data_IF_529873163228
#
_entry.id   IF_529873163228
#
_cell.length_a   1.000
_cell.length_b   1.000
_cell.length_c   1.000
_cell.angle_alpha   90.00
_cell.angle_beta   90.00
_cell.angle_gamma   90.00
#
_symmetry.space_group_name_H-M   'P 1'
#
loop_
_entity.id
_entity.type
_entity.pdbx_description
1 polymer ?
#
# COMPACT_ATOMS: atom_id res chain seq x y z
N UNK A 1 5.55 -12.90 -4.61
CA UNK A 1 5.39 -12.79 -5.84
C UNK A 1 4.79 -13.82 -7.04
N UNK A 2 4.41 -14.73 -6.03
CA UNK A 2 3.54 -15.59 -7.35
C UNK A 2 2.36 -15.06 -7.33
N UNK A 3 1.47 -14.51 -6.21
CA UNK A 3 0.35 -13.90 -6.46
C UNK A 3 0.72 -12.15 -7.66
N UNK A 4 1.45 -11.95 -7.43
CA UNK A 4 1.44 -10.50 -8.37
C UNK A 4 1.70 -11.36 -10.00
N UNK A 5 2.50 -12.34 -10.32
CA UNK A 5 2.82 -12.58 -11.69
C UNK A 5 1.07 -13.51 -11.88
N UNK A 6 0.68 -14.45 -10.87
CA UNK A 6 -0.19 -14.78 -11.48
C UNK A 6 -1.79 -13.62 -11.63
N UNK A 7 -2.01 -12.17 -11.12
CA UNK A 7 -2.73 -11.38 -10.93
C UNK A 7 -2.21 -10.49 -12.62
N UNK A 8 -0.82 -10.31 -12.66
CA UNK A 8 -0.41 -9.46 -13.99
C UNK A 8 -0.63 -10.31 -15.33
N UNK A 9 -0.73 -11.51 -15.23
CA UNK A 9 -1.47 -12.16 -16.17
C UNK A 9 -3.02 -12.13 -16.67
N UNK A 10 -3.70 -12.16 -15.29
CA UNK A 10 -4.63 -11.85 -15.46
C UNK A 10 -5.16 -10.37 -15.68
N UNK A 11 -4.67 -9.45 -15.06
CA UNK A 11 -4.65 -8.12 -15.85
C UNK A 11 -4.53 -7.90 -17.34
N UNK A 12 -3.41 -8.69 -17.77
CA UNK A 12 -3.30 -8.35 -19.28
C UNK A 12 -4.58 -9.19 -20.29
N UNK A 13 -5.02 -9.69 -19.74
CA UNK A 13 -6.20 -10.84 -20.70
C UNK A 13 -7.57 -9.94 -20.56
N UNK A 14 -7.63 -9.87 -19.25
CA UNK A 14 -8.54 -8.95 -18.78
C UNK A 14 -9.02 -7.83 -18.45
N UNK A 15 -8.66 -6.46 -19.12
CA UNK A 15 -8.50 -5.04 -18.49
C UNK A 15 -9.92 -4.45 -17.86
N UNK A 16 -10.34 -4.70 -16.82
CA UNK A 16 -11.70 -4.94 -16.63
C UNK A 16 -11.95 -4.08 -15.37
N UNK A 17 -12.81 -3.20 -15.30
CA UNK A 17 -12.82 -1.76 -14.22
C UNK A 17 -13.34 -3.06 -12.57
N UNK A 18 -13.89 -3.76 -12.78
CA UNK A 18 -14.55 -4.90 -11.76
C UNK A 18 -13.36 -5.55 -10.99
N UNK A 19 -12.06 -5.84 -11.38
CA UNK A 19 -10.83 -6.08 -10.43
C UNK A 19 -10.67 -7.67 -10.38
N UNK A 20 -10.52 -7.88 -8.72
CA UNK A 20 -10.21 -9.01 -8.72
C UNK A 20 -11.70 -10.00 -8.09
N UNK A 21 -12.76 -9.41 -7.84
CA UNK A 21 -14.28 -10.16 -8.42
C UNK A 21 -14.99 -10.44 -9.55
N UNK A 22 -14.69 -9.57 -10.27
CA UNK A 22 -14.30 -9.64 -11.65
C UNK A 22 -13.62 -11.12 -12.38
N UNK A 23 -12.20 -11.26 -12.08
CA UNK A 23 -11.47 -12.54 -12.81
C UNK A 23 -12.06 -13.38 -11.72
N UNK A 24 -12.25 -13.45 -10.31
CA UNK A 24 -12.85 -14.66 -10.04
C UNK A 24 -14.26 -15.14 -10.74
N UNK A 25 -15.11 -14.31 -11.15
CA UNK A 25 -16.52 -14.32 -12.03
C UNK A 25 -16.03 -14.98 -13.24
N UNK A 26 -15.24 -14.74 -13.55
CA UNK A 26 -14.55 -15.19 -15.38
C UNK A 26 -13.80 -16.49 -15.14
N UNK A 27 -13.11 -17.06 -14.14
CA UNK A 27 -12.28 -18.08 -13.95
C UNK A 27 -13.16 -19.24 -12.98
N UNK A 28 -14.28 -18.86 -12.97
CA UNK A 28 -15.20 -20.30 -12.14
C UNK A 28 -16.36 -20.89 -13.09
N UNK A 29 -16.24 -22.41 -12.79
CA UNK A 29 -17.71 -22.74 -13.84
C UNK A 29 -18.73 -21.70 -13.07
N UNK A 30 -19.55 -21.95 -14.44
CA UNK A 30 -20.80 -20.60 -14.45
C UNK A 30 -21.87 -21.59 -13.42
N UNK A 31 -21.86 -22.45 -12.43
CA UNK A 31 -22.79 -22.93 -11.49
C UNK A 31 -22.63 -22.21 -10.25
N UNK A 32 -21.14 -21.50 -10.10
CA UNK A 32 -20.64 -21.12 -8.79
C UNK A 32 -20.32 -19.75 -8.59
N UNK A 33 -20.13 -19.26 -10.12
CA UNK A 33 -19.70 -17.76 -10.19
C UNK A 33 -20.29 -17.18 -9.21
N UNK A 34 -21.50 -16.95 -9.60
CA UNK A 34 -22.18 -16.00 -8.00
C UNK A 34 -21.86 -15.61 -7.13
N UNK A 35 -21.56 -17.33 -6.40
CA UNK A 35 -21.03 -17.32 -5.12
C UNK A 35 -19.77 -16.71 -4.53
N UNK A 36 -18.74 -17.38 -5.75
CA UNK A 36 -17.45 -17.01 -5.51
C UNK A 36 -17.21 -15.51 -5.70
N UNK A 37 -17.62 -14.73 -6.43
CA UNK A 37 -18.01 -13.45 -6.68
C UNK A 37 -17.98 -12.68 -5.99
N UNK A 38 -18.92 -13.18 -5.02
CA UNK A 38 -19.45 -12.14 -4.08
C UNK A 38 -18.62 -12.38 -2.77
N UNK A 39 -18.20 -14.15 -2.38
CA UNK A 39 -16.96 -13.95 -1.23
C UNK A 39 -16.37 -13.51 -1.35
N UNK A 40 -15.75 -13.21 -3.06
CA UNK A 40 -14.48 -12.73 -3.48
C UNK A 40 -14.43 -10.98 -2.43
N UNK A 41 -15.40 -10.64 -3.30
CA UNK A 41 -15.69 -8.99 -3.04
C UNK A 41 -16.05 -9.12 -1.33
N UNK A 42 -16.74 -9.95 -0.36
CA UNK A 42 -16.99 -10.07 1.15
C UNK A 42 -15.64 -9.44 1.67
N UNK A 43 -15.18 -10.38 1.32
CA UNK A 43 -13.38 -10.75 1.92
C UNK A 43 -12.40 -9.62 1.99
N UNK A 44 -12.83 -8.96 0.61
CA UNK A 44 -12.17 -7.82 -0.24
C UNK A 44 -12.20 -6.52 0.86
N UNK A 45 -13.66 -6.57 1.34
CA UNK A 45 -14.27 -5.59 1.75
C UNK A 45 -13.58 -5.72 3.32
N UNK A 46 -13.97 -6.61 3.89
CA UNK A 46 -13.38 -7.49 5.10
C UNK A 46 -11.58 -7.21 5.33
N UNK A 47 -11.22 -7.39 4.15
CA UNK A 47 -9.68 -7.19 4.47
C UNK A 47 -9.21 -5.39 4.34
N UNK A 48 -9.96 -4.76 3.30
CA UNK A 48 -9.46 -3.57 3.74
C UNK A 48 -10.10 -2.86 4.98
N UNK A 49 -11.13 -3.03 5.72
CA UNK A 49 -11.18 -2.24 6.97
C UNK A 49 -10.62 -3.07 8.10
N UNK A 50 -10.30 -4.11 8.02
CA UNK A 50 -8.64 -4.85 8.78
C UNK A 50 -7.93 -4.05 8.84
N UNK A 51 -7.31 -4.22 7.18
CA UNK A 51 -6.12 -3.24 7.15
C UNK A 51 -6.05 -1.92 7.78
N UNK A 52 -7.27 -1.10 7.13
CA UNK A 52 -7.48 0.46 8.00
C UNK A 52 -7.27 0.14 9.59
N UNK A 53 -7.97 -0.57 10.26
CA UNK A 53 -7.67 -0.72 11.38
C UNK A 53 -6.25 -1.18 11.71
N UNK A 54 -6.17 -1.88 11.31
CA UNK A 54 -3.93 -2.12 11.12
C UNK A 54 -3.10 -0.86 11.04
N UNK A 55 -3.32 -0.36 9.84
CA UNK A 55 -2.51 1.00 9.76
C UNK A 55 -3.13 2.37 10.63
N UNK A 56 -3.93 2.47 11.02
CA UNK A 56 -3.97 3.47 12.04
C UNK A 56 -3.64 3.35 13.09
N UNK A 57 -3.29 2.16 13.94
CA UNK A 57 -3.12 1.81 15.35
C UNK A 57 -1.02 2.22 14.98
N UNK A 58 -0.60 1.73 13.80
CA UNK A 58 0.66 2.12 14.01
C UNK A 58 0.99 3.39 14.55
N UNK A 59 0.80 4.73 13.90
CA UNK A 59 1.29 5.96 14.57
C UNK A 59 0.71 6.49 16.05
N UNK A 60 -0.39 5.96 16.51
CA UNK A 60 -0.93 5.63 17.72
C UNK A 60 0.18 5.43 18.51
N UNK A 61 0.73 4.22 18.05
CA UNK A 61 2.02 3.56 19.00
C UNK A 61 3.30 4.07 19.08
N UNK A 62 3.75 4.63 17.35
CA UNK A 62 4.72 5.18 17.38
C UNK A 62 4.74 6.82 17.97
N UNK A 63 3.71 7.49 18.24
CA UNK A 63 3.93 8.84 18.99
C UNK A 63 3.69 8.13 20.32
N UNK A 64 3.21 7.34 20.76
CA UNK A 64 2.72 6.80 22.26
C UNK A 64 4.21 6.54 22.39
N UNK A 65 4.86 5.80 22.24
CA UNK A 65 6.47 5.42 21.98
C UNK A 65 7.53 6.77 22.20
N UNK A 66 7.41 7.95 21.08
CA UNK A 66 8.10 9.51 21.50
C UNK A 66 7.56 9.67 22.61
N UNK A 67 5.93 9.99 23.10
CA UNK A 67 5.95 10.19 24.51
C UNK A 67 6.69 9.71 25.69
N UNK A 68 6.73 8.54 25.54
CA UNK A 68 7.47 7.73 26.97
C UNK A 68 8.86 7.80 26.66
N UNK A 69 9.67 8.55 25.43
CA UNK A 69 11.11 8.86 25.63
C UNK A 69 11.32 9.73 25.82
N UNK A 70 10.10 10.92 25.76
CA UNK A 70 10.57 12.24 26.27
C UNK A 70 9.73 12.81 27.70
N UNK A 71 8.90 11.97 28.01
CA UNK A 71 9.00 11.58 29.96
C UNK A 71 9.28 10.82 30.43
N UNK A 72 9.61 10.41 31.26
CA UNK A 72 10.49 8.75 31.58
C UNK A 72 9.53 8.73 32.84
N UNK A 73 8.44 9.97 33.37
CA UNK A 73 7.10 9.99 34.57
C UNK A 73 5.77 9.59 33.83
N UNK A 74 5.63 9.37 32.70
CA UNK A 74 4.24 9.87 31.71
C UNK A 74 4.33 8.05 32.23
N UNK A 75 3.53 7.18 32.35
CA UNK A 75 2.50 6.36 32.09
C UNK A 75 1.83 5.91 30.97
N UNK A 76 2.12 4.97 29.57
CA UNK A 76 1.34 5.09 28.64
C UNK A 76 0.25 4.04 28.87
N UNK A 77 -0.65 4.60 29.24
CA UNK A 77 -2.17 3.71 29.71
C UNK A 77 -2.70 3.38 28.23
N UNK A 78 -3.77 2.19 28.08
CA UNK A 78 -4.10 2.02 27.28
C UNK A 78 -5.16 2.79 26.54
N UNK A 79 -6.00 3.20 27.31
CA UNK A 79 -7.24 4.35 26.70
C UNK A 79 -6.39 5.57 26.21
N UNK A 80 -5.33 5.91 26.23
CA UNK A 80 -4.10 7.26 25.65
C UNK A 80 -3.91 6.57 24.54
N UNK A 81 -3.81 5.34 23.87
CA UNK A 81 -3.81 4.83 22.76
C UNK A 81 -4.62 4.68 22.14
N UNK A 82 -5.96 4.61 22.55
CA UNK A 82 -7.27 4.11 22.20
C UNK A 82 -7.94 5.86 21.57
N UNK A 83 -7.80 6.72 22.52
CA UNK A 83 -7.90 8.17 21.95
C UNK A 83 -7.18 8.84 21.00
N UNK A 84 -5.82 8.70 21.00
CA UNK A 84 -4.84 8.72 19.65
C UNK A 84 -5.23 8.01 18.28
N UNK A 85 -5.44 6.24 18.69
CA UNK A 85 -6.56 5.73 17.47
C UNK A 85 -7.40 6.46 16.91
N UNK A 86 -8.54 6.35 17.77
CA UNK A 86 -9.81 7.31 16.99
C UNK A 86 -9.54 8.81 16.63
N UNK A 87 -8.65 9.79 17.35
CA UNK A 87 -8.45 10.82 16.91
C UNK A 87 -7.32 10.76 15.46
N UNK A 88 -6.77 10.02 15.04
CA UNK A 88 -5.98 9.65 13.75
C UNK A 88 -7.14 8.73 12.46
N UNK A 89 -8.20 8.42 13.04
CA UNK A 89 -9.15 7.68 12.03
C UNK A 89 -9.99 8.46 11.70
N UNK A 90 -10.42 9.57 12.68
CA UNK A 90 -11.36 10.60 12.45
C UNK A 90 -10.61 11.65 11.52
N UNK A 91 -9.63 12.26 11.65
CA UNK A 91 -8.59 12.67 10.74
C UNK A 91 -8.39 12.64 9.72
N UNK A 92 -8.24 10.81 9.40
CA UNK A 92 -8.05 10.15 8.14
C UNK A 92 -9.79 10.10 7.54
N UNK A 93 -10.65 9.77 8.25
CA UNK A 93 -11.83 9.84 7.66
C UNK A 93 -12.30 10.98 6.65
N UNK A 94 -12.36 12.22 7.88
CA UNK A 94 -12.59 13.59 7.23
C UNK A 94 -11.37 14.11 5.90
N UNK A 95 -10.00 13.46 6.18
CA UNK A 95 -9.49 13.99 4.65
C UNK A 95 -9.84 12.82 3.78
N UNK A 96 -10.43 11.88 3.80
CA UNK A 96 -10.89 10.98 2.64
C UNK A 96 -12.29 11.87 2.00
N UNK A 97 -12.99 12.16 2.84
CA UNK A 97 -14.21 12.70 2.67
C UNK A 97 -14.19 13.79 2.15
N UNK A 98 -13.61 15.00 3.08
CA UNK A 98 -13.80 16.46 2.31
C UNK A 98 -12.44 16.37 0.97
N UNK A 99 -11.16 16.07 1.32
CA UNK A 99 -9.96 16.06 0.70
C UNK A 99 -9.91 15.62 -0.71
N UNK A 100 -10.60 14.62 -1.28
CA UNK A 100 -10.51 13.68 -2.01
C UNK A 100 -11.04 14.61 -2.95
N UNK A 101 -12.23 15.25 -2.78
CA UNK A 101 -12.72 15.82 -3.74
C UNK A 101 -11.85 17.29 -4.27
N UNK A 102 -11.52 17.68 -3.52
CA UNK A 102 -10.51 18.93 -3.48
C UNK A 102 -9.77 19.02 -3.47
N UNK A 103 -8.49 17.55 -4.19
CA UNK A 103 -7.07 17.71 -4.01
C UNK A 103 -7.06 16.44 -4.81
N UNK A 104 -7.27 16.94 -6.39
CA UNK A 104 -6.80 15.62 -7.29
C UNK A 104 -4.87 15.38 -6.99
N UNK A 105 -4.46 16.61 -6.30
CA UNK A 105 -2.76 17.03 -6.16
C UNK A 105 -2.81 16.03 -5.35
N UNK A 106 -3.34 15.31 -4.16
CA UNK A 106 -2.50 14.29 -3.72
C UNK A 106 -2.28 13.20 -4.63
N UNK A 107 -2.71 12.77 -5.53
CA UNK A 107 -2.34 11.83 -6.84
C UNK A 107 -1.17 12.34 -7.80
N UNK A 108 -1.31 13.22 -7.35
CA UNK A 108 0.01 14.61 -8.10
C UNK A 108 0.97 14.99 -7.35
N UNK A 109 0.77 14.46 -5.65
CA UNK A 109 2.08 14.46 -4.69
C UNK A 109 3.13 13.56 -5.12
N UNK A 110 2.61 12.39 -5.33
CA UNK A 110 3.73 11.06 -6.26
C UNK A 110 4.09 12.03 -7.19
N UNK A 111 3.79 12.96 -8.35
CA UNK A 111 4.54 13.60 -9.18
C UNK A 111 4.61 15.02 -8.88
N UNK A 112 4.44 15.53 -7.94
CA UNK A 112 4.81 17.16 -7.80
C UNK A 112 5.66 17.78 -7.04
N UNK A 113 6.72 16.36 -6.59
CA UNK A 113 8.45 16.84 -7.00
C UNK A 113 8.65 17.46 -8.07
N UNK A 114 8.01 17.16 -8.97
CA UNK A 114 8.89 18.01 -10.53
C UNK A 114 8.09 19.00 -11.24
N UNK A 115 7.40 19.87 -10.21
CA UNK A 115 6.84 21.55 -10.39
C UNK A 115 8.12 22.34 -9.94
N UNK A 116 9.61 21.45 -10.30
CA UNK A 116 10.74 22.49 -9.63
C UNK A 116 11.53 22.89 -11.03
N UNK A 117 11.03 21.64 -12.36
CA UNK A 117 11.82 21.52 -13.50
C UNK A 117 10.55 21.29 -14.60
N UNK A 118 10.74 22.76 -15.00
CA UNK A 118 9.72 22.86 -16.47
C UNK A 118 10.16 21.67 -17.64
N UNK A 119 10.03 20.80 -17.69
CA UNK A 119 10.61 20.29 -18.96
C UNK A 119 9.25 19.00 -19.44
N UNK A 120 8.86 19.10 -20.76
CA UNK A 120 7.94 18.07 -20.88
C UNK A 120 7.91 16.86 -21.34
N UNK A 121 7.83 16.24 -20.39
CA UNK A 121 7.97 14.24 -20.63
C UNK A 121 6.99 13.93 -20.44
N UNK A 122 6.71 12.73 -21.47
CA UNK A 122 6.04 11.47 -21.58
C UNK A 122 5.54 10.65 -20.39
N UNK A 123 4.75 10.33 -20.15
CA UNK A 123 4.32 8.88 -19.40
C UNK A 123 5.20 8.18 -18.30
N UNK A 124 5.52 8.40 -17.54
CA UNK A 124 6.68 7.38 -16.98
C UNK A 124 6.35 7.75 -15.25
N UNK A 125 5.03 8.19 -15.05
CA UNK A 125 4.33 8.42 -13.53
C UNK A 125 4.77 7.20 -12.54
N UNK A 126 5.54 6.49 -13.09
CA UNK A 126 6.34 5.15 -12.20
C UNK A 126 7.17 5.14 -11.29
N UNK A 127 8.27 6.32 -11.91
CA UNK A 127 10.01 6.34 -11.21
C UNK A 127 9.93 7.12 -10.14
N UNK A 128 9.06 8.52 -10.08
CA UNK A 128 9.33 9.38 -8.82
C UNK A 128 8.56 8.91 -7.36
N UNK A 129 7.25 7.58 -7.56
CA UNK A 129 7.22 6.84 -6.41
C UNK A 129 7.99 6.12 -5.87
N UNK A 130 8.58 5.21 -6.86
CA UNK A 130 9.91 4.63 -6.07
C UNK A 130 11.62 5.31 -5.71
N UNK A 131 11.37 6.66 -6.21
CA UNK A 131 12.23 7.08 -5.54
C UNK A 131 12.24 8.08 -4.86
N UNK A 132 10.94 7.97 -4.15
CA UNK A 132 10.53 8.69 -2.82
C UNK A 132 10.53 7.73 -1.51
N UNK A 133 10.18 5.82 -2.22
CA UNK A 133 10.23 4.80 -1.25
C UNK A 133 11.44 4.56 -0.81
N UNK A 134 12.34 4.88 -2.18
CA UNK A 134 13.83 4.54 -1.94
C UNK A 134 14.76 5.57 -1.10
N UNK A 135 14.43 6.70 -1.18
CA UNK A 135 15.17 8.17 -0.63
C UNK A 135 14.48 7.83 0.73
N UNK A 136 13.45 7.16 0.65
CA UNK A 136 13.03 7.42 2.81
C UNK A 136 13.38 5.96 3.35
N UNK A 137 13.64 5.08 2.56
CA UNK A 137 14.43 3.87 3.35
C UNK A 137 16.29 4.33 3.12
N UNK A 138 17.05 4.93 2.05
CA UNK A 138 18.29 5.40 2.62
C UNK A 138 18.19 6.30 4.10
N UNK A 139 16.99 7.13 4.44
CA UNK A 139 17.05 8.15 5.05
C UNK A 139 16.92 7.11 6.34
N UNK A 140 16.43 6.46 6.56
CA UNK A 140 15.74 5.34 7.37
C UNK A 140 17.15 4.71 8.06
N UNK A 141 17.39 4.10 6.74
CA UNK A 141 18.92 3.00 7.16
C UNK A 141 20.16 4.25 7.67
N UNK A 142 20.22 5.32 6.65
CA UNK A 142 21.63 5.81 7.32
C UNK A 142 20.93 6.53 8.72
N UNK A 143 19.69 7.35 9.29
CA UNK A 143 19.36 7.56 10.23
C UNK A 143 19.69 6.21 11.20
N UNK A 144 19.04 5.11 10.95
CA UNK A 144 19.54 4.02 12.17
C UNK A 144 21.18 3.52 12.27
N UNK A 145 21.66 3.55 11.27
CA UNK A 145 23.27 3.82 11.17
C UNK A 145 23.90 4.79 12.28
N UNK A 146 23.37 5.71 11.83
CA UNK A 146 24.31 6.75 12.85
C UNK A 146 24.44 6.87 14.26
N UNK A 147 22.35 6.56 14.52
CA UNK A 147 22.18 6.49 16.20
C UNK A 147 22.44 5.37 16.85
N UNK A 148 22.77 3.95 16.10
CA UNK A 148 23.18 3.07 16.42
C UNK A 148 24.90 3.12 17.30
N UNK A 149 24.95 3.28 18.71
CA UNK A 149 26.56 3.56 19.35
C UNK A 149 25.81 3.04 20.61
N UNK A 150 26.08 1.83 21.14
CA UNK A 150 27.42 0.93 20.69
C UNK A 150 26.74 -0.21 19.55
N UNK A 151 27.98 -0.40 18.30
CA UNK A 151 26.87 -0.78 17.34
C UNK A 151 26.98 -2.96 17.72
N UNK A 152 25.92 -3.67 17.30
CA UNK A 152 26.13 -5.29 18.05
C UNK A 152 27.22 -5.58 17.24
N UNK A 153 28.03 -6.53 18.02
CA UNK A 153 28.73 -7.31 17.63
C UNK A 153 28.02 -8.40 16.27
N UNK A 154 29.15 -8.83 15.43
CA UNK A 154 28.70 -9.57 14.19
C UNK A 154 28.02 -10.66 14.84
N UNK A 155 28.40 -11.07 15.41
CA UNK A 155 27.86 -12.88 15.92
C UNK A 155 26.95 -12.73 16.57
N UNK A 156 26.71 -11.56 17.37
CA UNK A 156 25.02 -11.32 18.06
C UNK A 156 24.09 -11.30 17.15
N UNK A 157 24.02 -10.18 15.95
CA UNK A 157 23.60 -10.25 15.02
C UNK A 157 23.00 -11.30 13.77
N UNK A 158 24.02 -12.13 13.51
CA UNK A 158 23.81 -13.19 12.92
C UNK A 158 23.91 -14.42 12.89
N UNK A 159 23.79 -15.12 14.65
CA UNK A 159 23.78 -15.95 15.51
C UNK A 159 23.53 -16.31 16.27
N UNK A 160 23.14 -14.64 16.93
CA UNK A 160 21.46 -14.95 18.04
C UNK A 160 20.51 -14.75 17.87
N UNK A 161 19.89 -15.90 17.73
CA UNK A 161 18.06 -15.32 17.84
C UNK A 161 17.70 -15.41 19.21
N UNK A 162 17.37 -14.23 19.60
CA UNK A 162 16.72 -13.67 21.05
C UNK A 162 15.03 -14.27 20.75
N UNK A 163 15.16 -15.48 21.73
CA UNK A 163 13.51 -15.98 21.96
C UNK A 163 12.86 -15.64 23.02
N UNK A 164 11.98 -14.41 23.32
CA UNK A 164 11.11 -14.64 24.80
C UNK A 164 9.73 -14.84 24.68
N UNK A 165 9.53 -15.97 23.25
CA UNK A 165 8.05 -16.45 23.42
C UNK A 165 8.18 -17.78 23.94
N UNK A 166 9.09 -18.79 24.14
CA UNK A 166 9.31 -20.11 24.70
C UNK A 166 8.83 -21.34 24.03
N UNK A 167 8.77 -20.92 22.13
CA UNK A 167 8.69 -21.34 20.96
C UNK A 167 10.01 -21.65 20.62
N UNK A 168 9.95 -22.80 19.62
CA UNK A 168 11.32 -23.07 18.86
C UNK A 168 11.62 -22.00 17.96
N UNK A 169 13.04 -21.78 18.15
CA UNK A 169 14.03 -20.62 17.26
C UNK A 169 13.06 -20.80 15.92
N UNK A 170 13.21 -21.55 15.02
CA UNK A 170 12.58 -21.72 13.74
C UNK A 170 11.55 -21.33 13.71
N UNK A 171 10.11 -21.34 14.38
CA UNK A 171 8.58 -21.30 14.73
C UNK A 171 8.96 -19.74 14.61
N UNK A 172 9.68 -18.80 16.10
CA UNK A 172 9.34 -17.55 16.32
C UNK A 172 9.90 -16.97 14.69
N UNK A 173 11.01 -17.18 13.86
CA UNK A 173 11.93 -17.02 12.74
C UNK A 173 10.20 -16.88 11.99
N UNK A 174 10.04 -17.45 11.72
CA UNK A 174 8.29 -17.96 10.86
C UNK A 174 7.11 -16.99 11.23
N UNK A 175 7.12 -16.64 12.24
CA UNK A 175 6.37 -15.61 13.12
C UNK A 175 6.25 -14.17 12.52
N UNK A 176 8.12 -13.50 12.86
CA UNK A 176 8.03 -12.40 12.45
C UNK A 176 8.50 -12.45 10.54
N UNK A 177 7.91 -13.26 10.23
CA UNK A 177 8.07 -13.21 8.61
C UNK A 177 7.07 -12.47 7.90
N UNK A 178 5.49 -12.62 8.49
CA UNK A 178 4.42 -11.47 8.41
C UNK A 178 4.14 -10.24 8.49
N UNK A 179 5.56 -9.95 9.11
CA UNK A 179 5.52 -8.08 9.38
C UNK A 179 5.79 -7.89 7.64
N UNK A 180 7.33 -8.13 7.17
CA UNK A 180 7.44 -8.17 5.83
C UNK A 180 6.22 -8.33 4.66
N UNK A 181 5.64 -9.44 4.91
CA UNK A 181 4.73 -9.71 3.97
C UNK A 181 3.24 -8.60 3.97
N UNK A 182 3.35 -8.09 5.04
CA UNK A 182 2.17 -6.80 5.06
C UNK A 182 2.67 -5.95 4.06
N UNK A 183 3.90 -5.33 3.92
CA UNK A 183 4.42 -4.54 2.30
C UNK A 183 3.93 -4.59 1.30
N UNK A 184 3.21 -6.23 0.32
CA UNK A 184 2.59 -6.56 -0.21
C UNK A 184 1.27 -6.49 -0.65
N UNK A 185 0.91 -6.41 0.95
CA UNK A 185 -0.63 -6.26 0.41
C UNK A 185 -1.85 -5.24 -0.35
N UNK A 186 -0.98 -4.05 -0.35
CA UNK A 186 -1.83 -3.54 -1.36
C UNK A 186 -1.68 -3.76 -2.67
N UNK A 187 -1.11 -4.83 -3.76
CA UNK A 187 -0.69 -4.77 -4.84
C UNK A 187 -2.06 -5.37 -5.25
N UNK A 188 -3.37 -5.34 -4.49
CA UNK A 188 -4.80 -4.76 -5.74
C UNK A 188 -5.11 -3.54 -6.10
N UNK A 189 -4.86 -2.23 -5.53
CA UNK A 189 -4.92 -1.16 -5.55
C UNK A 189 -4.30 -0.93 -6.92
N UNK A 190 -3.14 -1.26 -7.08
CA UNK A 190 -2.54 -1.38 -8.29
C UNK A 190 -2.67 -1.43 -9.62
N UNK A 191 -3.66 -2.42 -9.34
CA UNK A 191 -4.86 -3.03 -10.60
C UNK A 191 -5.53 -1.97 -11.36
N UNK A 192 -6.42 -0.88 -10.31
CA UNK A 192 -7.25 -0.13 -9.82
C UNK A 192 -6.63 0.54 -10.78
N UNK A 193 -5.62 1.63 -10.89
CA UNK A 193 -4.89 1.99 -10.98
C UNK A 193 -4.59 1.96 -12.84
N UNK A 194 -3.77 1.02 -12.75
CA UNK A 194 -3.80 0.58 -14.11
C UNK A 194 -4.86 0.20 -15.18
N UNK A 195 -5.96 -0.29 -14.68
CA UNK A 195 -7.22 -0.80 -15.77
C UNK A 195 -7.72 1.24 -16.17
N UNK A 196 -7.57 2.37 -14.99
CA UNK A 196 -7.98 3.50 -15.25
C UNK A 196 -7.03 4.28 -16.54
N UNK A 197 -5.98 4.30 -16.11
CA UNK A 197 -4.93 4.55 -16.88
C UNK A 197 -5.64 3.98 -18.51
N UNK A 198 -5.30 2.56 -18.69
CA UNK A 198 -5.33 2.23 -19.81
C UNK A 198 -6.75 2.39 -20.53
N UNK A 199 -7.87 2.31 -19.81
CA UNK A 199 -9.60 3.06 -20.00
C UNK A 199 -8.78 4.22 -20.49
N UNK A 200 -8.53 5.10 -19.97
CA UNK A 200 -8.19 6.51 -20.28
C UNK A 200 -7.31 6.65 -21.51
N UNK A 201 -6.26 6.27 -21.77
CA UNK A 201 -5.28 5.91 -23.03
C UNK A 201 -6.50 5.42 -24.27
N UNK A 202 -7.44 4.13 -24.11
CA UNK A 202 -7.96 4.10 -25.10
C UNK A 202 -8.91 4.89 -25.76
N UNK A 203 -9.34 5.45 -24.36
CA UNK A 203 -10.76 6.84 -25.06
C UNK A 203 -10.14 7.86 -26.07
N UNK A 204 -8.61 7.96 -25.81
CA UNK A 204 -8.04 8.99 -26.33
C UNK A 204 -8.09 8.77 -27.51
N UNK A 205 -7.20 7.54 -27.43
CA UNK A 205 -6.96 6.82 -28.95
C UNK A 205 -8.04 6.17 -29.46
N UNK A 206 -8.83 5.84 -29.16
CA UNK A 206 -10.24 5.52 -29.62
C UNK A 206 -11.01 7.32 -30.05
N UNK A 207 -11.29 8.05 -29.44
CA UNK A 207 -11.46 9.02 -29.99
C UNK A 207 -10.88 9.56 -31.37
N UNK A 208 -9.31 9.25 -31.34
CA UNK A 208 -8.58 10.06 -32.77
C UNK A 208 -8.91 8.89 -33.84
N UNK A 209 -9.13 7.33 -33.95
CA UNK A 209 -9.51 6.06 -34.41
C UNK A 209 -10.54 6.89 -35.58
N UNK A 210 -11.57 7.02 -34.64
CA UNK A 210 -13.13 7.17 -35.34
C UNK A 210 -13.17 8.56 -35.96
N UNK A 211 -12.50 9.89 -35.43
CA UNK A 211 -11.89 11.25 -36.42
C UNK A 211 -11.38 10.76 -37.31
N UNK A 212 -10.20 10.15 -37.12
CA UNK A 212 -9.50 9.98 -39.15
C UNK A 212 -10.20 8.66 -39.67
N UNK A 213 -10.83 7.75 -39.04
CA UNK A 213 -11.94 6.61 -40.29
C UNK A 213 -12.94 7.98 -40.73
N UNK A 214 -13.56 9.29 -39.78
CA UNK A 214 -14.81 9.96 -40.33
C UNK A 214 -14.53 10.91 -41.51
N UNK A 215 -13.44 11.11 -41.86
CA UNK A 215 -12.22 12.38 -42.74
C UNK A 215 -11.98 11.80 -44.43
N UNK A 216 -11.86 10.36 -44.25
CA UNK A 216 -11.53 9.51 -45.37
C UNK A 216 -12.65 8.71 -46.64
N UNK A 217 -13.77 9.15 -46.38
CA UNK A 217 -15.22 9.18 -46.80
C UNK A 217 -15.47 10.06 -47.40
#
# INVERSE_FOLDING_TARGET
MSVAISLAELASVYPTAGGQYNFASILTPKKIRRGVSYACGLLSIFSWVAIGAAVTIIPAQQIMALVSASNPTFETKQWHIFLLYEGVAAFILVNNLFLLEKAPWTHNIGCMCADITQLPHEPETNSYLVALTLSMFLFALITLLARASPKASSKFFWATLINYTGWPDGLCLIIGLPTSCFMYIGLDASMGCFVCSLSCMMLILGGEGTRAAASTQ
#
